data_IF_779705973203
#
_entry.id   IF_779705973203
#
_cell.length_a   1.000
_cell.length_b   1.000
_cell.length_c   1.000
_cell.angle_alpha   90.00
_cell.angle_beta   90.00
_cell.angle_gamma   90.00
#
_symmetry.space_group_name_H-M   'P 1'
#
loop_
_entity.id
_entity.type
_entity.pdbx_description
1 polymer ?
#
# COMPACT_ATOMS: atom_id res chain seq x y z
N UNK A 1 -16.58 17.06 26.69
CA UNK A 1 -15.94 15.92 26.11
C UNK A 1 -16.85 15.59 24.97
N UNK A 2 -16.47 16.40 23.59
CA UNK A 2 -17.61 15.48 22.01
C UNK A 2 -16.72 16.01 20.94
N UNK A 3 -14.86 15.86 21.26
CA UNK A 3 -14.84 15.78 19.86
C UNK A 3 -14.09 14.99 19.49
N UNK A 4 -14.29 13.85 20.20
CA UNK A 4 -12.94 12.58 20.07
C UNK A 4 -13.67 11.54 18.59
N UNK A 5 -15.14 11.47 19.23
CA UNK A 5 -15.53 10.16 18.11
C UNK A 5 -15.89 10.39 16.80
N UNK A 6 -15.87 11.70 16.28
CA UNK A 6 -16.15 12.18 14.53
C UNK A 6 -14.58 12.14 14.30
N UNK A 7 -13.61 12.20 14.57
CA UNK A 7 -12.17 12.33 14.27
C UNK A 7 -11.62 10.46 13.94
N UNK A 8 -12.18 9.49 14.64
CA UNK A 8 -12.07 8.44 14.79
C UNK A 8 -12.91 7.26 13.51
N UNK A 9 -13.99 7.75 13.25
CA UNK A 9 -14.75 7.54 12.27
C UNK A 9 -14.35 7.74 10.69
N UNK A 10 -13.44 8.87 10.48
CA UNK A 10 -12.92 9.53 9.67
C UNK A 10 -11.48 8.07 8.84
N UNK A 11 -10.71 7.86 9.82
CA UNK A 11 -9.74 6.94 9.69
C UNK A 11 -9.58 5.72 9.55
N UNK A 12 -11.29 5.12 10.39
CA UNK A 12 -11.19 3.99 10.44
C UNK A 12 -12.33 3.48 8.54
N UNK A 13 -12.76 4.48 8.66
CA UNK A 13 -14.23 3.96 7.26
C UNK A 13 -12.92 4.71 6.24
N UNK A 14 -12.22 5.12 6.34
CA UNK A 14 -10.95 5.82 5.11
C UNK A 14 -9.58 4.06 5.18
N UNK A 15 -9.22 3.81 5.96
CA UNK A 15 -8.66 2.57 6.03
C UNK A 15 -9.99 1.55 5.32
N UNK A 16 -10.67 1.17 5.33
CA UNK A 16 -11.42 -0.15 5.12
C UNK A 16 -11.80 0.48 3.57
N UNK A 17 -12.19 1.55 3.36
CA UNK A 17 -12.57 1.93 1.85
C UNK A 17 -10.97 1.91 0.81
N UNK A 18 -9.67 2.28 1.64
CA UNK A 18 -8.56 1.93 0.81
C UNK A 18 -8.53 0.72 0.82
N UNK A 19 -8.78 -0.42 2.10
CA UNK A 19 -8.40 -1.55 1.60
C UNK A 19 -9.70 -2.35 0.78
N UNK A 20 -10.51 -1.99 0.45
CA UNK A 20 -11.76 -2.45 -0.44
C UNK A 20 -11.68 -2.22 -1.61
N UNK A 21 -11.38 -0.88 -2.28
CA UNK A 21 -11.36 -0.33 -3.48
C UNK A 21 -9.89 0.16 -3.79
N UNK A 22 -8.94 -0.88 -3.35
CA UNK A 22 -7.68 -0.74 -3.89
C UNK A 22 -7.39 -1.67 -4.96
N UNK A 23 -7.40 -1.72 -5.88
CA UNK A 23 -7.54 -3.07 -6.59
C UNK A 23 -6.05 -3.67 -6.73
N UNK A 24 -4.95 -3.00 -6.37
CA UNK A 24 -3.79 -3.32 -6.19
C UNK A 24 -3.22 -4.37 -4.90
N UNK A 25 -4.01 -3.82 -4.24
CA UNK A 25 -4.30 -4.59 -2.68
C UNK A 25 -4.62 -5.64 -2.88
N UNK A 26 -6.13 -6.03 -3.69
CA UNK A 26 -6.57 -7.10 -3.70
C UNK A 26 -6.31 -8.16 -4.71
N UNK A 27 -5.24 -7.68 -5.73
CA UNK A 27 -4.58 -8.49 -6.78
C UNK A 27 -3.58 -8.78 -6.11
N UNK A 28 -1.99 -8.05 -5.49
CA UNK A 28 -1.68 -8.81 -4.15
C UNK A 28 -1.70 -9.45 -3.78
N UNK A 29 -2.91 -10.04 -2.78
CA UNK A 29 -3.45 -11.02 -1.92
C UNK A 29 -3.84 -12.28 -2.73
N UNK A 30 -4.08 -11.88 -3.83
CA UNK A 30 -4.70 -12.82 -4.58
C UNK A 30 -3.42 -13.56 -5.58
N UNK A 31 -2.04 -12.85 -5.58
CA UNK A 31 -0.84 -12.91 -6.01
C UNK A 31 0.13 -14.04 -5.08
N UNK A 32 0.43 -12.28 -4.99
CA UNK A 32 1.98 -12.85 -3.70
C UNK A 32 1.13 -13.64 -2.34
N UNK A 33 0.22 -13.24 -1.95
CA UNK A 33 -0.70 -12.98 -0.65
C UNK A 33 -1.00 -14.86 -0.92
N UNK A 34 -1.19 -15.35 -1.73
CA UNK A 34 -1.73 -16.71 -1.62
C UNK A 34 -0.72 -18.15 -1.86
N UNK A 35 0.41 -17.47 -2.86
CA UNK A 35 1.62 -18.10 -2.96
C UNK A 35 2.81 -18.18 -1.54
N UNK A 36 2.66 -17.01 -0.90
CA UNK A 36 3.21 -17.18 0.64
C UNK A 36 2.32 -18.31 1.33
N UNK A 37 0.71 -18.30 1.54
CA UNK A 37 0.35 -19.30 2.38
C UNK A 37 0.72 -20.69 1.65
N UNK A 38 0.16 -20.73 0.00
CA UNK A 38 0.74 -22.16 -0.28
C UNK A 38 1.91 -22.58 0.35
N UNK A 39 3.03 -21.86 0.35
CA UNK A 39 4.33 -22.28 0.55
C UNK A 39 4.58 -22.22 1.85
N UNK A 40 3.85 -21.64 2.86
CA UNK A 40 3.69 -22.24 4.63
C UNK A 40 3.03 -22.97 4.50
N UNK A 41 2.02 -23.77 3.64
CA UNK A 41 1.44 -25.03 4.14
C UNK A 41 2.14 -26.24 3.46
N UNK A 42 3.30 -26.13 2.82
CA UNK A 42 3.86 -27.27 2.33
C UNK A 42 5.17 -27.11 3.38
N UNK A 43 5.07 -25.97 4.71
CA UNK A 43 6.13 -26.51 5.61
C UNK A 43 5.39 -26.83 6.45
N UNK A 44 3.97 -27.41 6.98
CA UNK A 44 2.96 -27.69 8.00
C UNK A 44 2.16 -26.64 8.26
N UNK A 45 0.94 -26.81 8.94
CA UNK A 45 0.28 -25.91 9.34
C UNK A 45 0.07 -24.96 10.65
N UNK A 46 1.19 -25.59 11.76
CA UNK A 46 1.52 -24.72 12.59
C UNK A 46 2.90 -24.27 12.42
N UNK A 47 4.16 -24.74 11.77
CA UNK A 47 5.26 -24.49 11.83
C UNK A 47 5.44 -23.06 11.09
N UNK A 48 5.02 -23.49 9.16
CA UNK A 48 4.88 -22.81 8.41
C UNK A 48 4.43 -21.26 8.29
N UNK A 49 3.00 -21.58 9.40
CA UNK A 49 2.41 -20.41 9.74
C UNK A 49 2.61 -19.44 10.75
N UNK A 50 3.16 -20.39 11.74
CA UNK A 50 3.97 -19.57 13.05
C UNK A 50 4.99 -18.39 12.47
N UNK A 51 5.64 -18.87 10.82
CA UNK A 51 7.00 -18.47 10.82
C UNK A 51 6.55 -17.25 9.69
N UNK A 52 6.23 -17.90 8.76
CA UNK A 52 5.49 -16.78 7.65
C UNK A 52 4.98 -15.58 8.02
N UNK A 53 3.71 -15.70 9.17
CA UNK A 53 3.00 -14.74 9.45
C UNK A 53 3.77 -13.49 10.39
N UNK A 54 4.72 -13.76 11.71
CA UNK A 54 5.32 -12.45 11.57
C UNK A 54 6.89 -11.91 10.89
N UNK A 55 7.25 -13.03 10.09
CA UNK A 55 8.31 -12.48 8.70
C UNK A 55 7.62 -11.25 7.83
N UNK A 56 6.48 -11.82 7.38
CA UNK A 56 5.28 -11.26 6.21
C UNK A 56 4.95 -9.96 6.95
N UNK A 57 4.44 -9.71 8.32
CA UNK A 57 3.63 -8.81 9.01
C UNK A 57 4.79 -7.25 9.22
N UNK A 58 6.12 -8.14 9.90
CA UNK A 58 7.28 -7.28 9.99
C UNK A 58 7.27 -6.37 8.50
N UNK A 59 7.81 -7.35 7.48
CA UNK A 59 8.34 -6.72 6.13
C UNK A 59 7.52 -5.44 6.05
N UNK A 60 5.84 -5.42 6.09
CA UNK A 60 5.18 -4.44 5.78
C UNK A 60 5.19 -3.55 6.83
N UNK A 61 5.52 -3.79 8.06
CA UNK A 61 5.77 -2.30 9.25
C UNK A 61 7.14 -1.75 8.89
N UNK A 62 7.96 -2.32 8.19
CA UNK A 62 9.42 -2.31 7.74
C UNK A 62 9.49 -1.04 6.27
N UNK A 63 8.85 -1.61 5.49
CA UNK A 63 8.19 -0.61 4.57
C UNK A 63 7.11 0.54 4.63
N UNK A 64 6.07 0.09 4.88
CA UNK A 64 5.36 1.53 5.49
C UNK A 64 6.21 2.53 6.20
N UNK A 65 6.84 2.42 7.00
CA UNK A 65 7.84 2.58 7.86
C UNK A 65 8.76 3.54 6.89
N UNK A 66 9.66 2.82 5.74
CA UNK A 66 10.24 3.56 4.88
C UNK A 66 9.64 3.97 3.80
N UNK A 67 8.58 3.67 3.60
CA UNK A 67 7.69 4.60 2.87
C UNK A 67 7.69 6.30 3.34
N UNK A 68 6.82 5.86 4.48
CA UNK A 68 6.65 7.19 5.15
C UNK A 68 8.07 8.28 5.51
N UNK A 69 8.98 7.64 5.81
CA UNK A 69 10.17 8.31 6.17
C UNK A 69 10.60 9.06 5.06
N UNK A 70 10.63 8.07 3.67
CA UNK A 70 11.19 8.31 2.02
C UNK A 70 10.15 10.19 2.01
N UNK A 71 8.63 9.67 2.13
CA UNK A 71 7.73 10.65 1.92
C UNK A 71 7.80 12.13 2.97
N UNK A 72 8.16 12.01 3.91
CA UNK A 72 8.88 12.94 4.60
C UNK A 72 10.33 13.32 4.13
N UNK A 73 10.79 12.48 3.89
CA UNK A 73 12.44 12.98 3.25
C UNK A 73 12.55 13.52 2.08
N UNK A 74 11.82 13.44 0.99
CA UNK A 74 11.81 13.71 -0.07
C UNK A 74 10.32 15.58 -0.14
N UNK A 75 9.30 15.45 0.80
CA UNK A 75 8.71 16.35 1.17
C UNK A 75 9.76 17.58 1.61
N UNK A 76 10.67 17.35 2.61
CA UNK A 76 12.17 18.14 3.30
C UNK A 76 12.78 18.30 2.80
N UNK A 77 13.14 17.56 1.40
CA UNK A 77 14.59 17.93 0.47
C UNK A 77 13.89 18.43 -0.54
N UNK A 78 12.46 18.29 -1.30
CA UNK A 78 11.94 19.42 -2.22
C UNK A 78 11.44 20.35 -1.90
N UNK A 79 12.25 21.59 -1.87
CA UNK A 79 11.43 23.12 -1.35
C UNK A 79 10.19 23.11 -2.68
N UNK A 80 8.95 23.38 -1.74
CA UNK A 80 7.96 23.25 -2.33
C UNK A 80 7.32 23.28 -3.34
N UNK A 81 8.18 24.57 -4.54
CA UNK A 81 8.63 24.29 -5.79
C UNK A 81 8.60 22.99 -6.64
N UNK A 82 9.87 22.00 -6.11
CA UNK A 82 10.59 21.01 -6.33
C UNK A 82 9.38 19.93 -6.49
N UNK A 83 8.43 19.67 -5.45
CA UNK A 83 7.13 18.84 -4.72
C UNK A 83 6.49 19.18 -5.47
N UNK A 84 6.10 20.19 -6.42
CA UNK A 84 4.87 20.26 -6.62
C UNK A 84 5.11 19.66 -8.60
N UNK A 85 6.40 20.38 -8.73
CA UNK A 85 6.55 19.44 -9.92
C UNK A 85 6.90 17.85 -10.11
N UNK A 86 7.82 17.58 -8.85
CA UNK A 86 7.25 15.56 -8.79
C UNK A 86 5.89 15.37 -8.58
N UNK A 87 4.82 16.01 -8.13
CA UNK A 87 3.55 15.49 -7.92
C UNK A 87 2.87 15.65 -9.50
N UNK A 88 3.26 16.52 -10.19
CA UNK A 88 2.58 16.60 -11.51
C UNK A 88 3.18 15.46 -12.60
N UNK A 89 4.53 15.17 -12.58
CA UNK A 89 4.91 14.37 -12.90
C UNK A 89 4.70 12.86 -12.96
N UNK A 90 4.46 12.89 -11.39
CA UNK A 90 4.14 11.55 -11.00
C UNK A 90 2.28 11.52 -11.47
N UNK A 91 1.57 12.16 -11.54
CA UNK A 91 0.45 12.66 -12.47
C UNK A 91 -0.02 11.81 -13.38
N UNK A 92 1.00 12.87 -14.52
CA UNK A 92 1.70 12.44 -15.91
C UNK A 92 1.60 11.28 -16.34
N UNK A 93 2.53 10.20 -15.29
CA UNK A 93 2.78 9.36 -15.21
C UNK A 93 1.62 7.92 -15.51
N UNK A 94 1.57 8.73 -14.36
CA UNK A 94 -0.20 7.60 -13.84
C UNK A 94 -1.47 7.83 -14.49
N UNK A 95 -1.44 8.96 -15.40
CA UNK A 95 -2.63 8.96 -16.74
C UNK A 95 -1.96 8.92 -17.84
N UNK A 96 -0.76 8.19 -18.10
CA UNK A 96 -0.16 8.03 -18.95
C UNK A 96 -0.18 6.17 -18.99
N UNK A 97 -0.29 5.96 -17.92
CA UNK A 97 0.06 4.52 -18.39
C UNK A 97 -1.60 3.96 -17.75
N UNK A 98 -2.22 4.78 -17.12
CA UNK A 98 -3.85 4.65 -17.26
C UNK A 98 -4.47 4.49 -18.84
N UNK A 99 -4.13 5.53 -19.55
CA UNK A 99 -4.06 5.29 -21.10
C UNK A 99 -3.59 4.58 -21.77
N UNK A 100 -2.40 3.53 -21.87
CA UNK A 100 -1.71 3.07 -22.33
C UNK A 100 -2.68 1.55 -22.03
N UNK A 101 -3.30 1.34 -20.65
CA UNK A 101 -3.82 0.33 -20.38
C UNK A 101 -5.07 0.12 -20.81
N UNK A 102 -5.69 1.23 -21.17
CA UNK A 102 -7.03 1.24 -21.99
C UNK A 102 -7.48 1.16 -23.30
N UNK A 103 -5.99 1.21 -24.28
CA UNK A 103 -5.27 0.86 -25.34
C UNK A 103 -5.36 -0.45 -25.80
N UNK A 104 -5.03 -1.17 -24.74
CA UNK A 104 -4.62 -2.13 -24.78
C UNK A 104 -5.83 -3.30 -24.72
N UNK A 105 -6.79 -2.55 -24.31
CA UNK A 105 -8.30 -2.83 -23.99
C UNK A 105 -9.36 -3.14 -25.47
N UNK A 106 -8.70 -2.29 -26.46
CA UNK A 106 -9.56 -2.37 -27.77
C UNK A 106 -8.99 -2.99 -28.72
#
# INVERSE_FOLDING_TARGET
MKGFTNSLRGPFTAGLAFTAFNPFFLLWWLTVGLVLVEAASGLGLLVGYSIMYPSHVWMDYAWLTLMASLGEGGRRMLRSRGYGALLIALAALMAGVGAYALMGLA
#
